data_IF_213983302642
#
_entry.id   IF_213983302642
#
_cell.length_a   1.000
_cell.length_b   1.000
_cell.length_c   1.000
_cell.angle_alpha   90.00
_cell.angle_beta   90.00
_cell.angle_gamma   90.00
#
_symmetry.space_group_name_H-M   'P 1'
#
loop_
_entity.id
_entity.type
_entity.pdbx_description
1 polymer ?
#
# COMPACT_ATOMS: atom_id res chain seq x y z
N UNK A 1 7.87 -10.47 -21.36
CA UNK A 1 9.29 -10.64 -22.34
C UNK A 1 9.73 -11.49 -21.41
N UNK A 2 9.19 -12.80 -22.24
CA UNK A 2 9.71 -14.40 -22.22
C UNK A 2 11.04 -14.53 -22.36
N UNK A 3 11.78 -14.89 -21.59
CA UNK A 3 13.02 -15.00 -22.16
C UNK A 3 13.09 -16.35 -23.64
N UNK A 4 13.47 -16.31 -24.45
CA UNK A 4 13.39 -17.11 -25.68
C UNK A 4 14.35 -18.26 -25.00
N UNK A 5 15.08 -18.83 -24.31
CA UNK A 5 15.80 -19.87 -24.48
C UNK A 5 15.58 -20.74 -23.72
N UNK A 6 14.71 -20.34 -22.40
CA UNK A 6 13.50 -21.14 -21.55
C UNK A 6 12.24 -21.63 -21.99
N UNK A 7 11.63 -20.85 -23.46
CA UNK A 7 10.84 -20.81 -24.20
C UNK A 7 10.51 -21.93 -24.63
N UNK A 8 11.89 -22.71 -25.42
CA UNK A 8 11.90 -23.04 -26.44
C UNK A 8 12.37 -24.93 -25.77
N UNK A 9 12.72 -25.23 -24.72
CA UNK A 9 12.71 -25.70 -23.91
C UNK A 9 11.86 -27.03 -23.46
N UNK A 10 10.74 -25.69 -22.81
CA UNK A 10 9.36 -26.20 -22.43
C UNK A 10 8.44 -26.42 -23.87
N UNK A 11 8.31 -25.82 -24.90
CA UNK A 11 7.29 -25.84 -26.13
C UNK A 11 7.32 -27.61 -26.78
N UNK A 12 8.86 -28.19 -26.65
CA UNK A 12 8.66 -29.46 -26.92
C UNK A 12 8.22 -30.50 -26.18
N UNK A 13 7.84 -30.15 -24.80
CA UNK A 13 7.20 -31.02 -23.55
C UNK A 13 5.55 -30.99 -22.81
N UNK A 14 5.41 -29.33 -23.21
CA UNK A 14 3.85 -29.44 -22.76
C UNK A 14 3.06 -29.08 -24.09
N UNK A 15 1.76 -29.91 -23.66
CA UNK A 15 0.69 -29.00 -25.07
C UNK A 15 0.05 -28.14 -24.00
N UNK A 16 -0.18 -26.57 -24.99
CA UNK A 16 -0.57 -25.38 -24.79
C UNK A 16 -1.81 -25.32 -25.28
N UNK A 17 -2.96 -25.46 -24.86
CA UNK A 17 -4.70 -25.47 -25.07
C UNK A 17 -4.89 -23.89 -24.87
N UNK A 18 -5.36 -23.03 -26.16
CA UNK A 18 -5.28 -21.62 -25.71
C UNK A 18 -6.62 -21.90 -26.38
N UNK A 19 -7.91 -21.03 -25.74
CA UNK A 19 -8.75 -20.84 -25.66
C UNK A 19 -10.04 -22.22 -25.05
N UNK A 20 -9.23 -22.38 -24.14
CA UNK A 20 -9.87 -23.46 -23.71
C UNK A 20 -10.02 -23.52 -22.46
N UNK A 21 -11.39 -23.34 -21.99
CA UNK A 21 -12.17 -23.01 -20.71
C UNK A 21 -12.22 -24.22 -19.77
N UNK A 22 -11.53 -24.42 -18.81
CA UNK A 22 -12.18 -25.14 -17.86
C UNK A 22 -13.46 -25.26 -17.56
N UNK A 23 -14.87 -25.76 -16.99
CA UNK A 23 -15.55 -25.80 -16.23
C UNK A 23 -15.74 -26.28 -15.22
N UNK A 24 -15.25 -27.57 -14.78
CA UNK A 24 -14.87 -28.25 -13.51
C UNK A 24 -13.91 -29.29 -13.22
N UNK A 25 -13.85 -29.51 -12.27
CA UNK A 25 -12.71 -30.73 -11.99
C UNK A 25 -13.81 -31.94 -11.94
N UNK A 26 -12.92 -33.00 -12.15
CA UNK A 26 -13.81 -34.63 -12.07
C UNK A 26 -13.29 -35.22 -11.14
N UNK A 27 -14.30 -35.77 -10.41
CA UNK A 27 -13.95 -36.51 -9.13
C UNK A 27 -14.26 -38.27 -9.44
N UNK A 28 -13.28 -38.94 -9.09
CA UNK A 28 -13.94 -39.97 -8.64
C UNK A 28 -13.55 -40.43 -7.02
N UNK A 29 -14.47 -40.46 -5.68
CA UNK A 29 -14.15 -40.51 -4.53
C UNK A 29 -13.82 -39.59 -4.33
N UNK A 30 -12.64 -39.07 -3.27
CA UNK A 30 -11.95 -37.92 -2.93
C UNK A 30 -10.50 -37.53 -3.52
N UNK A 31 -10.79 -37.90 -4.67
CA UNK A 31 -9.68 -38.17 -5.51
C UNK A 31 -9.89 -37.40 -7.04
N UNK A 32 -9.14 -36.15 -7.57
CA UNK A 32 -9.53 -35.42 -8.66
C UNK A 32 -8.84 -36.66 -10.15
N UNK A 33 -9.60 -36.69 -10.95
CA UNK A 33 -9.24 -37.74 -11.69
C UNK A 33 -9.48 -36.76 -13.39
N UNK A 34 -9.52 -35.76 -13.41
CA UNK A 34 -9.49 -34.92 -14.71
C UNK A 34 -10.56 -33.29 -14.70
N UNK A 35 -10.20 -33.08 -15.98
CA UNK A 35 -10.95 -31.73 -16.21
C UNK A 35 -12.55 -31.95 -16.90
N UNK A 36 -13.40 -31.06 -16.94
CA UNK A 36 -14.39 -30.74 -17.70
C UNK A 36 -14.12 -29.80 -18.41
N UNK A 37 -14.44 -29.40 -19.93
CA UNK A 37 -14.35 -28.09 -20.42
C UNK A 37 -15.81 -27.61 -20.50
N UNK A 38 -15.59 -26.52 -21.08
CA UNK A 38 -17.14 -25.37 -21.45
C UNK A 38 -17.67 -26.17 -22.31
N UNK A 39 -17.18 -26.80 -23.21
CA UNK A 39 -17.93 -27.52 -24.66
C UNK A 39 -18.13 -29.18 -23.94
N UNK A 40 -18.22 -29.36 -22.75
CA UNK A 40 -18.28 -30.82 -22.57
C UNK A 40 -17.66 -31.80 -22.76
N UNK A 41 -16.68 -31.58 -22.95
CA UNK A 41 -15.42 -32.58 -23.20
C UNK A 41 -14.50 -32.64 -21.80
N UNK A 42 -14.57 -34.30 -21.78
CA UNK A 42 -13.61 -34.19 -20.53
C UNK A 42 -11.98 -34.85 -20.46
N UNK A 43 -11.26 -34.45 -20.04
CA UNK A 43 -9.90 -34.75 -20.22
C UNK A 43 -9.52 -35.67 -18.85
N UNK A 44 -8.96 -36.74 -19.00
CA UNK A 44 -8.72 -37.55 -17.56
C UNK A 44 -7.08 -37.52 -17.50
N UNK A 45 -6.82 -36.85 -15.75
CA UNK A 45 -5.19 -36.57 -15.50
C UNK A 45 -5.12 -37.69 -14.26
N UNK A 46 -4.01 -37.85 -14.20
CA UNK A 46 -3.76 -38.73 -12.63
C UNK A 46 -3.45 -37.62 -11.45
N UNK A 47 -3.42 -36.79 -11.71
CA UNK A 47 -2.86 -34.65 -11.13
C UNK A 47 -3.59 -33.88 -11.82
N UNK A 48 -3.87 -32.57 -11.49
CA UNK A 48 -4.27 -31.61 -11.42
C UNK A 48 -4.44 -30.08 -10.82
N UNK A 49 -3.37 -29.29 -11.45
CA UNK A 49 -2.71 -27.74 -10.52
C UNK A 49 -3.65 -27.19 -11.37
N UNK A 50 -3.92 -26.50 -10.22
CA UNK A 50 -5.61 -25.23 -10.22
C UNK A 50 -4.42 -24.32 -10.60
N UNK A 51 -4.37 -23.34 -11.26
CA UNK A 51 -3.55 -22.33 -11.36
C UNK A 51 -4.06 -20.98 -12.27
N UNK A 52 -5.30 -20.57 -11.49
CA UNK A 52 -6.14 -20.16 -12.38
C UNK A 52 -6.13 -18.61 -11.47
N UNK A 53 -5.59 -18.14 -10.74
CA UNK A 53 -5.35 -16.85 -10.59
C UNK A 53 -6.40 -16.34 -9.12
N UNK A 54 -6.74 -14.79 -8.90
CA UNK A 54 -7.06 -14.84 -8.08
C UNK A 54 -8.92 -14.01 -8.90
N UNK A 55 -8.80 -12.51 -8.19
CA UNK A 55 -10.06 -12.41 -8.67
C UNK A 55 -9.22 -11.13 -9.30
N UNK A 56 -8.16 -10.46 -9.80
CA UNK A 56 -7.41 -9.43 -10.32
C UNK A 56 -7.54 -9.56 -11.25
N UNK A 57 -7.72 -8.57 -12.52
CA UNK A 57 -7.09 -8.05 -13.68
C UNK A 57 -8.20 -9.29 -14.29
N UNK A 58 -9.39 -9.41 -13.93
CA UNK A 58 -10.25 -10.32 -14.41
C UNK A 58 -10.49 -10.29 -15.98
N UNK A 59 -10.21 -9.21 -17.07
CA UNK A 59 -9.94 -9.38 -18.55
C UNK A 59 -8.44 -10.43 -18.87
N UNK A 60 -7.98 -10.83 -17.92
CA UNK A 60 -6.80 -11.91 -18.20
C UNK A 60 -7.19 -13.23 -18.26
N UNK A 61 -8.45 -13.39 -17.36
CA UNK A 61 -9.05 -14.63 -17.40
C UNK A 61 -9.07 -14.84 -15.70
N UNK A 62 -8.85 -14.16 -15.01
CA UNK A 62 -8.27 -14.14 -13.12
C UNK A 62 -9.98 -13.70 -12.92
N UNK A 63 -10.97 -14.52 -12.90
CA UNK A 63 -12.03 -14.43 -12.62
C UNK A 63 -12.53 -15.31 -11.69
N UNK A 64 -11.57 -16.17 -10.80
CA UNK A 64 -12.47 -16.54 -9.53
C UNK A 64 -12.73 -18.35 -9.83
N UNK A 65 -12.10 -19.07 -11.04
CA UNK A 65 -12.54 -20.40 -11.19
C UNK A 65 -11.67 -20.74 -10.05
N UNK A 66 -10.58 -20.65 -9.66
CA UNK A 66 -10.04 -21.83 -8.79
C UNK A 66 -10.74 -21.70 -7.17
N UNK A 67 -11.33 -20.32 -6.99
CA UNK A 67 -12.40 -20.61 -5.88
C UNK A 67 -13.46 -21.85 -5.97
N UNK A 68 -14.02 -21.37 -6.73
CA UNK A 68 -15.53 -22.05 -7.26
C UNK A 68 -15.17 -23.50 -7.86
N UNK A 69 -13.87 -24.00 -7.91
CA UNK A 69 -13.35 -25.39 -8.03
C UNK A 69 -13.00 -25.82 -6.65
N UNK A 70 -12.53 -25.07 -5.86
CA UNK A 70 -12.06 -25.56 -4.46
C UNK A 70 -13.90 -25.75 -3.57
N UNK A 71 -14.64 -24.87 -3.39
CA UNK A 71 -16.17 -25.15 -3.15
C UNK A 71 -16.76 -26.11 -3.42
N UNK A 72 -16.73 -26.44 -4.87
CA UNK A 72 -17.15 -27.37 -5.52
C UNK A 72 -16.63 -28.81 -5.11
N UNK A 73 -15.40 -29.01 -4.67
CA UNK A 73 -14.44 -29.97 -3.83
C UNK A 73 -14.79 -30.06 -2.83
N UNK A 74 -16.01 -29.97 -2.04
CA UNK A 74 -15.55 -29.21 -0.29
C UNK A 74 -15.15 -28.99 0.55
N UNK A 75 -13.66 -27.90 -0.38
CA UNK A 75 -13.01 -27.29 0.61
C UNK A 75 -13.49 -25.98 0.91
N UNK A 76 -13.28 -25.51 2.54
CA UNK A 76 -13.42 -23.86 2.81
C UNK A 76 -12.74 -22.91 1.98
N UNK A 77 -13.55 -21.69 1.25
CA UNK A 77 -13.22 -20.43 1.29
C UNK A 77 -12.88 -19.39 2.19
N UNK A 78 -12.06 -19.03 2.78
CA UNK A 78 -11.97 -18.18 3.46
C UNK A 78 -12.53 -16.94 2.62
N UNK A 79 -12.93 -15.66 3.13
CA UNK A 79 -13.76 -14.56 2.42
C UNK A 79 -12.55 -13.84 1.86
N UNK A 80 -12.87 -13.52 0.59
CA UNK A 80 -11.78 -13.02 -0.64
C UNK A 80 -11.77 -11.22 -0.03
N UNK A 81 -10.58 -10.80 0.39
CA UNK A 81 -10.30 -9.14 0.47
C UNK A 81 -9.42 -8.80 -0.46
N UNK A 82 -9.45 -7.30 -0.99
CA UNK A 82 -8.59 -6.56 -1.54
C UNK A 82 -6.77 -6.69 -0.77
N UNK A 83 -5.76 -7.12 -1.44
CA UNK A 83 -4.45 -7.11 -1.23
C UNK A 83 -3.31 -6.38 -2.14
N UNK A 84 -2.41 -5.65 -1.85
CA UNK A 84 -1.45 -5.15 -2.36
C UNK A 84 -2.45 -3.88 -3.51
N UNK A 85 -3.47 -3.38 -2.48
CA UNK A 85 -3.86 -2.58 -3.37
C UNK A 85 -3.87 -1.33 -2.97
N UNK A 86 -3.79 0.34 -3.79
CA UNK A 86 -3.68 1.15 -2.78
C UNK A 86 -4.66 1.78 -1.61
N UNK A 87 -4.40 2.70 -0.90
CA UNK A 87 -5.58 3.05 0.42
C UNK A 87 -5.87 4.30 -0.06
N UNK A 88 -7.49 4.65 0.38
CA UNK A 88 -8.47 5.56 0.37
C UNK A 88 -8.04 6.43 1.67
N UNK A 89 -8.23 7.31 1.79
CA UNK A 89 -7.36 8.63 2.64
C UNK A 89 -9.31 9.92 2.85
N UNK A 90 -9.61 10.39 4.08
CA UNK A 90 -10.94 11.65 4.39
C UNK A 90 -9.90 12.21 3.58
N UNK A 91 -8.56 12.75 4.32
CA UNK A 91 -8.47 13.91 4.56
C UNK A 91 -7.98 14.59 2.97
N UNK A 92 -8.24 15.39 2.69
CA UNK A 92 -8.24 16.48 1.71
C UNK A 92 -6.74 17.12 1.38
N UNK A 93 -6.01 17.31 1.85
CA UNK A 93 -4.80 17.63 2.03
C UNK A 93 -3.41 16.66 1.62
N UNK A 94 -4.57 15.09 1.68
CA UNK A 94 -3.59 13.60 1.37
C UNK A 94 -3.75 14.40 -0.33
N UNK A 95 -5.15 14.62 -1.16
CA UNK A 95 -4.94 14.71 -2.38
C UNK A 95 -4.35 15.90 -2.79
N UNK A 96 -4.45 17.25 -2.32
CA UNK A 96 -3.29 18.25 -2.64
C UNK A 96 -1.71 17.47 -2.75
N UNK A 97 -1.67 16.27 -2.21
CA UNK A 97 0.19 16.03 -2.32
C UNK A 97 0.15 15.08 -3.26
N UNK A 98 -1.21 14.68 -4.46
CA UNK A 98 -1.22 13.86 -5.73
C UNK A 98 0.33 13.76 -6.51
N UNK A 99 0.83 12.59 -6.90
CA UNK A 99 2.13 13.14 -7.39
C UNK A 99 3.66 13.13 -6.64
N UNK A 100 3.07 13.41 -5.08
CA UNK A 100 4.72 13.21 -4.75
C UNK A 100 4.91 12.09 -3.63
N UNK A 101 5.98 11.25 -4.40
CA UNK A 101 6.53 10.14 -3.69
C UNK A 101 7.36 10.76 -2.82
N UNK A 102 7.43 10.28 -1.45
CA UNK A 102 8.10 10.02 -0.35
C UNK A 102 9.16 8.89 -0.61
N UNK A 103 10.21 9.31 -0.21
CA UNK A 103 11.17 8.01 0.16
C UNK A 103 11.98 7.94 1.70
N UNK A 104 11.98 6.92 2.45
CA UNK A 104 12.78 6.63 3.39
C UNK A 104 11.96 7.06 4.68
N UNK A 105 10.54 6.80 4.35
CA UNK A 105 9.63 7.28 5.86
C UNK A 105 9.10 5.91 6.03
N UNK A 106 8.58 6.00 7.49
CA UNK A 106 7.75 4.74 8.38
C UNK A 106 6.05 5.55 8.37
N UNK A 107 5.90 4.43 7.82
CA UNK A 107 4.27 4.46 8.29
C UNK A 107 3.66 3.00 9.03
N UNK A 108 2.76 3.69 10.03
CA UNK A 108 2.13 2.97 10.85
C UNK A 108 0.75 2.76 11.08
N UNK A 109 0.18 2.21 10.92
CA UNK A 109 -1.25 2.25 10.87
C UNK A 109 -1.68 0.91 12.37
N UNK A 110 -2.82 2.21 13.09
CA UNK A 110 -2.88 1.37 13.90
C UNK A 110 -4.99 1.53 14.55
N UNK A 111 -5.56 0.45 15.19
CA UNK A 111 -7.08 0.32 15.33
C UNK A 111 -6.44 0.60 16.93
N UNK A 112 -6.90 1.45 17.16
CA UNK A 112 -6.91 1.90 18.78
C UNK A 112 -5.72 1.93 19.10
N UNK A 113 -5.65 0.94 20.17
CA UNK A 113 -4.05 1.21 20.65
C UNK A 113 -2.99 0.07 19.77
N UNK A 114 -3.74 -0.78 18.86
CA UNK A 114 -3.28 -1.74 18.47
C UNK A 114 -2.40 -1.49 17.35
N UNK A 115 -1.19 -1.69 16.77
CA UNK A 115 -0.71 -1.77 15.71
C UNK A 115 -0.99 -2.90 14.65
N UNK A 116 -1.21 -2.43 13.17
CA UNK A 116 -2.02 -3.60 12.44
C UNK A 116 -0.60 -3.21 11.29
N UNK A 117 -0.09 -2.05 10.89
CA UNK A 117 1.49 -2.44 10.35
C UNK A 117 2.07 -1.31 10.69
N UNK A 118 3.42 -1.44 10.60
CA UNK A 118 4.29 -0.43 10.86
C UNK A 118 5.54 -0.96 9.73
N UNK A 119 6.12 0.05 9.03
CA UNK A 119 7.01 -0.26 7.64
C UNK A 119 7.54 0.56 7.28
N UNK A 120 8.95 0.46 6.86
CA UNK A 120 9.98 1.89 6.60
C UNK A 120 9.58 1.55 4.74
N UNK A 121 9.89 2.43 3.94
CA UNK A 121 10.26 2.21 2.89
C UNK A 121 9.79 3.42 1.94
N UNK A 122 8.91 3.57 1.08
CA UNK A 122 8.54 4.08 -0.28
C UNK A 122 6.85 4.22 -0.38
N UNK A 123 6.61 5.49 -0.28
CA UNK A 123 5.19 5.91 -1.06
C UNK A 123 5.15 6.57 -2.02
N UNK A 124 3.35 6.70 -2.54
CA UNK A 124 2.82 7.33 -3.04
C UNK A 124 1.58 8.63 -2.97
N UNK A 125 1.48 9.41 -3.35
CA UNK A 125 0.36 10.62 -2.93
C UNK A 125 -0.30 9.98 -3.99
N UNK A 126 -1.99 10.07 -4.15
CA UNK A 126 -2.74 9.59 -5.11
C UNK A 126 -3.61 10.54 -5.03
N UNK A 127 -4.65 10.73 -6.23
CA UNK A 127 -5.75 11.85 -6.20
C UNK A 127 -6.64 11.49 -5.30
N UNK A 128 -6.82 9.98 -4.64
CA UNK A 128 -7.76 9.39 -3.65
C UNK A 128 -7.23 8.83 -2.27
N UNK A 129 -5.91 8.67 -2.15
CA UNK A 129 -5.23 8.74 -0.81
C UNK A 129 -3.82 8.26 -1.40
N UNK A 130 -3.22 7.45 -0.77
CA UNK A 130 -1.90 6.53 -0.51
C UNK A 130 -1.35 5.38 -1.29
N UNK A 131 -0.53 5.15 -2.15
CA UNK A 131 0.02 3.83 -2.52
C UNK A 131 1.57 4.03 -2.63
N UNK A 132 1.71 3.18 -3.74
CA UNK A 132 3.60 2.51 -3.28
C UNK A 132 3.70 1.73 -2.37
N UNK A 133 4.64 1.44 -2.65
CA UNK A 133 5.55 -0.03 -1.71
C UNK A 133 4.67 0.07 -0.60
N UNK A 134 4.88 1.08 0.50
CA UNK A 134 4.38 0.93 1.62
C UNK A 134 3.33 0.94 1.73
N UNK A 135 2.01 1.53 1.16
CA UNK A 135 0.33 1.35 1.14
C UNK A 135 0.16 0.42 0.27
N UNK A 136 0.65 -0.42 -1.14
CA UNK A 136 0.08 -1.91 -1.34
C UNK A 136 0.61 -2.73 0.01
N UNK A 137 1.76 -2.65 0.33
CA UNK A 137 2.04 -3.34 1.50
C UNK A 137 1.20 -3.41 2.96
N UNK A 138 0.70 -2.03 3.38
CA UNK A 138 -0.29 -2.00 4.70
C UNK A 138 -1.57 -2.79 4.39
N UNK A 139 -2.30 -2.59 3.14
CA UNK A 139 -3.69 -3.52 2.59
C UNK A 139 -3.64 -4.65 2.83
N UNK A 140 -2.57 -5.20 2.56
CA UNK A 140 -2.68 -6.88 3.03
C UNK A 140 -2.43 -7.13 4.32
N UNK A 141 -2.48 -6.00 5.49
CA UNK A 141 -2.53 -6.18 7.15
C UNK A 141 -3.78 -5.81 7.32
N UNK A 142 -4.37 -4.56 6.73
CA UNK A 142 -5.33 -3.89 7.68
C UNK A 142 -6.85 -4.15 7.25
N UNK A 143 -7.10 -4.80 6.01
CA UNK A 143 -8.18 -5.63 4.96
C UNK A 143 -9.43 -5.48 6.17
N UNK A 144 -8.85 -6.45 6.79
CA UNK A 144 -9.90 -7.23 8.01
C UNK A 144 -10.63 -6.21 9.15
N UNK A 145 -9.59 -5.13 9.15
CA UNK A 145 -10.28 -4.27 10.22
C UNK A 145 -10.54 -3.00 9.68
N UNK A 146 -10.86 -2.70 8.22
CA UNK A 146 -10.99 -1.98 7.69
C UNK A 146 -12.35 -1.82 7.50
N UNK A 147 -12.99 -3.37 7.39
CA UNK A 147 -14.70 -3.79 6.63
C UNK A 147 -15.32 -2.92 8.38
N UNK A 148 -14.32 -2.94 9.59
CA UNK A 148 -15.29 -2.69 11.14
C UNK A 148 -15.44 -0.86 11.11
N UNK A 149 -13.75 -0.60 10.39
CA UNK A 149 -13.60 1.25 11.02
C UNK A 149 -12.74 1.67 10.33
N UNK A 150 -12.96 2.75 9.86
CA UNK A 150 -11.85 3.68 9.49
C UNK A 150 -10.48 3.70 10.30
N UNK A 151 -9.08 3.38 10.16
CA UNK A 151 -8.22 3.33 10.96
C UNK A 151 -7.22 4.74 10.75
N UNK A 152 -6.46 4.76 11.89
CA UNK A 152 -5.95 6.14 11.92
C UNK A 152 -4.15 5.23 11.48
N UNK A 153 -3.97 6.14 10.30
CA UNK A 153 -2.49 6.23 9.95
C UNK A 153 -1.80 7.27 10.28
N UNK A 154 -0.13 7.28 10.75
CA UNK A 154 0.63 7.92 10.39
C UNK A 154 2.28 7.86 10.17
N UNK A 155 2.59 9.14 9.29
CA UNK A 155 3.95 9.05 8.30
C UNK A 155 4.94 9.21 9.18
N UNK A 156 6.14 8.95 9.58
CA UNK A 156 7.23 9.26 9.96
C UNK A 156 8.03 9.95 8.86
N UNK A 157 7.57 11.60 8.75
CA UNK A 157 8.92 12.10 7.45
C UNK A 157 10.34 11.82 7.47
N UNK A 158 10.80 11.46 8.67
CA UNK A 158 12.06 11.56 8.97
C UNK A 158 13.03 10.62 10.19
N UNK A 159 12.60 9.41 9.73
CA UNK A 159 12.97 8.36 10.96
C UNK A 159 14.39 8.12 10.89
N UNK A 160 15.22 8.59 10.04
CA UNK A 160 16.68 8.53 10.25
C UNK A 160 17.07 9.52 11.67
N UNK A 161 16.06 10.44 12.50
CA UNK A 161 16.69 11.19 13.37
C UNK A 161 15.74 11.00 14.58
N UNK A 162 16.51 10.92 15.43
CA UNK A 162 15.46 10.87 17.06
C UNK A 162 15.03 11.99 17.28
N UNK A 163 13.74 12.31 18.32
CA UNK A 163 13.57 13.26 18.87
C UNK A 163 14.25 14.80 18.53
N UNK A 164 15.42 14.10 19.76
CA UNK A 164 16.13 15.23 20.13
C UNK A 164 17.26 15.94 18.78
N UNK A 165 17.75 14.79 17.96
CA UNK A 165 18.29 15.15 16.88
C UNK A 165 17.46 15.94 15.57
N UNK A 166 16.24 15.89 15.81
CA UNK A 166 15.35 16.61 14.95
C UNK A 166 14.93 18.07 15.41
N UNK A 167 15.12 18.09 17.14
CA UNK A 167 14.55 19.20 17.41
C UNK A 167 16.09 20.27 17.41
N UNK A 168 17.18 19.22 17.48
CA UNK A 168 18.46 20.23 17.41
C UNK A 168 18.39 20.82 15.65
N UNK A 169 17.95 19.74 14.92
CA UNK A 169 17.66 20.31 13.24
C UNK A 169 17.03 21.56 13.17
N UNK A 170 16.04 21.63 13.43
CA UNK A 170 15.09 22.95 13.75
C UNK A 170 15.27 23.91 14.35
N UNK A 171 16.17 23.54 15.31
CA UNK A 171 17.02 24.61 16.03
C UNK A 171 17.79 25.54 15.22
N UNK A 172 18.53 24.63 14.47
CA UNK A 172 19.82 25.21 13.83
C UNK A 172 19.45 25.67 12.58
N UNK A 173 18.16 25.47 11.77
CA UNK A 173 17.52 25.96 11.03
C UNK A 173 16.85 27.41 10.99
N UNK A 174 16.48 27.28 12.79
CA UNK A 174 16.10 28.48 13.14
C UNK A 174 17.03 29.59 13.11
N UNK A 175 18.26 29.47 14.38
CA UNK A 175 19.11 30.18 14.74
C UNK A 175 20.12 30.67 13.53
N UNK A 176 20.47 30.07 12.19
CA UNK A 176 20.52 29.93 10.87
C UNK A 176 20.02 31.29 10.41
N UNK A 177 18.72 31.49 10.22
CA UNK A 177 17.84 32.11 9.98
C UNK A 177 16.75 33.38 10.62
N UNK A 178 17.36 33.20 11.97
CA UNK A 178 16.40 33.94 12.74
C UNK A 178 15.46 34.98 12.92
N UNK A 179 15.52 35.63 11.62
CA UNK A 179 14.79 37.40 11.42
C UNK A 179 13.94 36.67 9.97
N UNK A 180 13.82 35.84 9.76
CA UNK A 180 13.50 34.84 8.26
C UNK A 180 11.67 34.68 9.17
N UNK A 181 10.93 34.16 8.04
CA UNK A 181 9.43 34.24 8.34
C UNK A 181 9.64 32.39 8.13
N UNK A 182 9.03 31.87 9.19
CA UNK A 182 8.71 30.47 9.14
C UNK A 182 8.55 29.51 8.45
N UNK A 183 7.56 29.91 7.42
CA UNK A 183 7.51 29.46 5.99
C UNK A 183 8.69 29.72 4.90
N UNK A 184 9.84 30.20 5.17
CA UNK A 184 10.77 30.66 4.25
C UNK A 184 11.93 29.87 4.78
N UNK A 185 11.88 29.37 5.85
CA UNK A 185 12.98 28.57 6.99
C UNK A 185 12.63 26.98 6.34
N UNK A 186 11.63 26.80 6.67
CA UNK A 186 11.16 25.13 6.75
C UNK A 186 11.09 24.43 5.13
N UNK A 187 11.52 25.36 4.40
CA UNK A 187 11.75 24.93 2.74
C UNK A 187 12.78 23.81 2.86
N UNK A 188 13.97 23.90 3.74
CA UNK A 188 14.93 22.99 3.77
C UNK A 188 14.70 21.59 4.19
N UNK A 189 13.61 21.47 5.08
CA UNK A 189 13.07 20.37 5.57
C UNK A 189 12.38 19.42 4.79
N UNK A 190 11.30 20.18 3.62
CA UNK A 190 10.79 19.42 3.24
C UNK A 190 10.50 18.92 1.60
N UNK A 191 9.89 18.37 0.81
CA UNK A 191 9.67 18.90 -0.96
C UNK A 191 9.13 19.54 -1.04
N UNK A 192 8.98 20.78 -1.51
CA UNK A 192 8.02 21.72 -1.98
C UNK A 192 6.48 21.52 -2.07
N UNK A 193 6.01 20.43 -2.62
CA UNK A 193 4.90 20.32 -2.56
C UNK A 193 4.79 20.00 -1.24
N UNK A 194 5.08 19.49 -0.14
CA UNK A 194 4.33 19.46 0.97
C UNK A 194 4.70 20.29 2.24
N UNK A 195 5.33 21.18 1.53
CA UNK A 195 5.39 22.60 2.82
C UNK A 195 4.07 23.23 2.82
N UNK A 196 3.18 23.58 1.63
CA UNK A 196 1.63 24.06 1.77
C UNK A 196 0.88 23.64 3.22
N UNK A 197 0.69 22.00 2.73
CA UNK A 197 0.04 21.43 4.02
C UNK A 197 1.14 21.47 5.67
N UNK A 198 2.67 21.07 5.83
CA UNK A 198 3.15 21.50 6.65
C UNK A 198 2.62 22.61 7.27
N UNK A 199 2.54 23.85 6.32
CA UNK A 199 2.28 24.94 7.12
C UNK A 199 1.24 25.17 7.57
N UNK A 200 -0.24 24.36 6.76
CA UNK A 200 -1.68 24.42 7.57
C UNK A 200 -1.81 23.68 8.87
N UNK A 201 -1.42 23.02 8.69
CA UNK A 201 -1.17 21.51 10.09
C UNK A 201 -0.19 22.12 11.02
N UNK A 202 0.79 22.91 10.77
CA UNK A 202 1.95 23.00 12.05
C UNK A 202 1.72 23.92 12.65
N UNK A 203 0.56 24.50 12.84
CA UNK A 203 -0.14 25.69 14.27
C UNK A 203 0.36 26.82 14.31
N UNK A 204 1.81 26.95 13.47
CA UNK A 204 2.48 28.05 13.45
C UNK A 204 2.12 28.79 12.54
N UNK A 205 2.07 30.61 12.78
CA UNK A 205 2.00 31.58 11.71
C UNK A 205 2.93 31.48 10.50
N UNK A 206 2.86 30.99 9.10
CA UNK A 206 3.76 31.33 7.89
C UNK A 206 4.06 32.54 8.28
N UNK A 207 3.88 33.46 9.01
CA UNK A 207 4.54 34.80 8.66
C UNK A 207 5.05 35.14 9.92
N UNK A 208 4.85 34.29 11.11
CA UNK A 208 5.93 34.58 11.81
C UNK A 208 7.66 34.32 11.99
N UNK A 209 8.08 35.60 12.51
CA UNK A 209 9.92 34.98 12.91
C UNK A 209 9.97 33.93 12.90
N UNK A 210 10.96 33.04 12.93
CA UNK A 210 11.31 32.09 13.63
C UNK A 210 12.04 32.21 14.70
N UNK A 211 12.69 33.67 15.57
CA UNK A 211 13.26 33.74 16.88
C UNK A 211 12.00 34.09 17.50
N UNK A 212 10.58 34.00 17.12
CA UNK A 212 9.40 34.39 17.99
C UNK A 212 8.85 32.99 17.78
N UNK A 213 9.08 31.57 17.52
CA UNK A 213 8.56 30.76 17.78
C UNK A 213 8.60 29.93 19.05
N UNK A 214 7.64 29.83 20.02
CA UNK A 214 7.83 29.31 21.03
C UNK A 214 8.08 27.47 21.17
N UNK A 215 8.77 27.43 22.30
CA UNK A 215 9.27 25.56 22.77
C UNK A 215 7.75 25.08 21.88
N UNK A 216 6.73 25.22 22.73
CA UNK A 216 5.20 23.98 22.26
C UNK A 216 5.20 24.47 21.15
N UNK A 217 5.01 25.32 20.07
CA UNK A 217 4.82 25.13 19.06
C UNK A 217 5.38 24.52 18.12
N UNK A 218 7.12 25.03 18.65
CA UNK A 218 8.38 23.83 17.60
C UNK A 218 8.19 22.44 17.73
N UNK A 219 7.56 21.97 19.13
CA UNK A 219 7.21 20.27 19.28
C UNK A 219 6.18 19.68 18.76
N UNK A 220 4.92 20.78 18.85
CA UNK A 220 3.86 20.67 17.96
C UNK A 220 4.30 19.83 16.49
N UNK A 221 5.43 21.07 15.84
CA UNK A 221 5.86 21.29 14.57
C UNK A 221 6.32 19.69 14.21
N UNK A 222 7.32 19.05 15.30
CA UNK A 222 8.20 17.92 15.73
C UNK A 222 7.60 16.97 15.56
N UNK A 223 6.29 16.92 16.40
CA UNK A 223 4.96 15.86 16.53
C UNK A 223 4.48 15.86 15.00
N UNK A 224 4.05 17.06 14.15
CA UNK A 224 3.57 16.71 13.28
C UNK A 224 4.45 16.05 12.02
N UNK A 225 5.95 16.59 11.83
CA UNK A 225 7.01 15.48 11.16
C UNK A 225 6.94 14.29 11.55
N UNK A 226 6.93 13.73 12.75
CA UNK A 226 6.99 12.19 12.96
C UNK A 226 5.47 11.93 13.34
N UNK A 227 4.57 12.33 13.37
CA UNK A 227 3.12 11.52 13.37
C UNK A 227 2.21 12.36 11.92
N UNK A 228 2.72 12.45 10.94
CA UNK A 228 1.78 13.15 9.53
C UNK A 228 0.75 12.08 9.63
N UNK A 229 -0.76 13.03 9.72
CA UNK A 229 -1.97 12.11 10.29
C UNK A 229 -2.60 11.83 8.80
N UNK A 230 -2.84 10.52 9.09
CA UNK A 230 -4.11 10.18 7.83
C UNK A 230 -4.94 9.28 8.39
N UNK A 231 -6.34 8.67 7.84
CA UNK A 231 -7.43 8.34 8.21
C UNK A 231 -7.75 7.13 6.80
#
# INVERSE_FOLDING_TARGET
LYSSAASDVYKRQVQVHKNTKVKELLFEGDRVKGIRLENGKELFYNDVVVATGGMSYQTTGSDGDGYRFAEKAGLAVTPLRPALVPLETEEAYIRELQGLSLKNVTMTIKNGKKTLFDGFGEMLFTHFGISGPLGLSASSYIGKALEQQPLKGYLNLKPALTEEQLDARILREFEENRNKQFRNVINSLFPAKLLPVMLSLGGIDPYKQVNAVSKAERQHFEELITHFPFT
#
